data_IF_813132935263
#
_entry.id   IF_813132935263
#
_cell.length_a   1.000
_cell.length_b   1.000
_cell.length_c   1.000
_cell.angle_alpha   90.00
_cell.angle_beta   90.00
_cell.angle_gamma   90.00
#
_symmetry.space_group_name_H-M   'P 1'
#
loop_
_entity.id
_entity.type
_entity.pdbx_description
1 polymer ?
#
# COMPACT_ATOMS: atom_id res chain seq x y z
N UNK A 1 17.31 -13.67 -1.32
CA UNK A 1 16.60 -12.36 -0.84
C UNK A 1 16.48 -12.24 0.88
N UNK A 2 16.37 -11.71 1.79
CA UNK A 2 16.44 -12.12 2.98
C UNK A 2 14.98 -11.84 3.24
N UNK A 3 14.42 -13.04 4.37
CA UNK A 3 13.22 -13.14 4.46
C UNK A 3 12.42 -12.17 4.61
N UNK A 4 12.50 -11.42 5.78
CA UNK A 4 12.11 -10.40 6.11
C UNK A 4 11.75 -9.14 5.04
N UNK A 5 13.38 -8.60 3.98
CA UNK A 5 12.61 -7.77 2.68
C UNK A 5 11.47 -8.75 1.87
N UNK A 6 11.24 -9.75 1.77
CA UNK A 6 10.29 -10.72 1.17
C UNK A 6 9.37 -9.93 1.50
N UNK A 7 9.32 -10.28 2.72
CA UNK A 7 7.36 -10.15 3.48
C UNK A 7 7.23 -8.44 3.54
N UNK A 8 7.63 -8.06 3.36
CA UNK A 8 7.90 -6.43 3.59
C UNK A 8 7.35 -5.68 1.66
N UNK A 9 8.06 -6.55 0.80
CA UNK A 9 7.76 -6.19 -0.44
C UNK A 9 6.45 -6.82 -0.83
N UNK A 10 6.04 -8.18 -0.27
CA UNK A 10 4.52 -8.61 -0.56
C UNK A 10 3.54 -7.87 0.49
N UNK A 11 3.82 -6.98 1.38
CA UNK A 11 2.87 -6.01 2.11
C UNK A 11 2.84 -4.67 1.24
N UNK A 12 3.77 -3.95 0.46
CA UNK A 12 3.71 -3.26 -0.02
C UNK A 12 2.56 -3.44 -1.89
N UNK A 13 2.75 -4.57 -1.99
CA UNK A 13 2.05 -5.27 -3.04
C UNK A 13 0.81 -5.04 -2.42
N UNK A 14 0.11 -5.81 -0.91
CA UNK A 14 -1.20 -5.52 -1.00
C UNK A 14 -1.44 -4.60 -0.32
N UNK A 15 -0.89 -3.27 0.47
CA UNK A 15 -1.33 -2.18 0.11
C UNK A 15 -1.35 -1.42 -0.86
N UNK A 16 -0.37 -1.25 -1.86
CA UNK A 16 -0.66 -0.96 -3.15
C UNK A 16 -1.63 -1.11 -3.86
N UNK A 17 -2.19 -2.30 -4.06
CA UNK A 17 -3.97 -2.82 -4.36
C UNK A 17 -4.91 -2.05 -3.95
N UNK A 18 -4.59 -1.79 -2.74
CA UNK A 18 -5.88 -1.09 -2.06
C UNK A 18 -6.05 0.20 -1.90
N UNK A 19 -4.51 1.06 -2.40
CA UNK A 19 -4.32 2.11 -2.66
C UNK A 19 -5.11 2.38 -4.47
N UNK A 20 -4.93 1.38 -5.22
CA UNK A 20 -4.78 1.81 -6.63
C UNK A 20 -7.07 1.31 -6.38
N UNK A 21 -7.37 0.19 -5.91
CA UNK A 21 -8.60 0.17 -5.83
C UNK A 21 -9.44 1.54 -5.29
N UNK A 22 -9.38 2.03 -3.85
CA UNK A 22 -9.45 3.23 -3.27
C UNK A 22 -9.68 4.79 -4.22
N UNK A 23 -8.56 4.60 -5.22
CA UNK A 23 -8.64 6.13 -5.84
C UNK A 23 -9.04 5.78 -7.06
N UNK A 24 -9.54 4.59 -7.53
CA UNK A 24 -10.66 4.43 -8.88
C UNK A 24 -12.25 4.15 -8.08
N UNK A 25 -12.41 4.06 -6.76
CA UNK A 25 -14.07 3.71 -6.14
C UNK A 25 -14.38 5.47 -5.90
N UNK A 26 -12.95 6.16 -4.86
CA UNK A 26 -13.36 7.45 -5.16
C UNK A 26 -14.00 8.23 -6.50
N UNK A 27 -12.52 7.98 -7.51
CA UNK A 27 -12.94 9.10 -8.74
C UNK A 27 -14.33 8.44 -9.21
N UNK A 28 -14.71 7.12 -9.35
CA UNK A 28 -16.26 6.82 -9.86
C UNK A 28 -17.46 7.77 -8.83
N UNK A 29 -17.05 8.08 -7.55
CA UNK A 29 -17.63 8.82 -6.87
C UNK A 29 -19.41 8.31 -6.30
N UNK A 30 -19.42 6.84 -6.34
CA UNK A 30 -19.96 5.53 -5.30
C UNK A 30 -19.02 4.19 -4.51
N UNK A 31 -18.12 5.36 -4.09
CA UNK A 31 -17.59 3.89 -3.08
C UNK A 31 -18.45 3.34 -2.30
N UNK A 32 -18.10 1.92 -2.21
CA UNK A 32 -18.78 0.91 -1.59
C UNK A 32 -18.86 0.65 0.26
N UNK A 33 -17.37 1.60 0.83
CA UNK A 33 -16.97 1.54 2.00
C UNK A 33 -17.87 3.02 2.60
N UNK A 34 -18.41 3.88 1.36
CA UNK A 34 -18.48 5.35 1.95
C UNK A 34 -17.02 6.24 1.29
N UNK A 35 -17.22 7.33 1.11
CA UNK A 35 -16.47 8.61 0.68
C UNK A 35 -15.35 8.29 2.14
N UNK A 36 -16.09 8.38 3.70
CA UNK A 36 -14.94 8.50 4.53
C UNK A 36 -13.96 7.74 4.80
N UNK A 37 -14.58 6.20 4.63
CA UNK A 37 -14.17 5.25 5.35
C UNK A 37 -13.11 4.70 3.84
N UNK A 38 -13.59 4.92 2.62
CA UNK A 38 -12.30 4.73 1.43
C UNK A 38 -11.72 5.45 1.26
N UNK A 39 -11.80 6.71 1.62
CA UNK A 39 -10.60 7.84 2.11
C UNK A 39 -9.61 7.71 3.05
N UNK A 40 -9.82 7.16 4.19
CA UNK A 40 -9.03 6.57 5.40
C UNK A 40 -8.19 5.74 5.03
N UNK A 41 -8.63 4.86 4.04
CA UNK A 41 -7.88 3.17 3.45
C UNK A 41 -6.82 3.80 2.46
N UNK A 42 -7.22 4.59 1.75
CA UNK A 42 -6.62 5.60 0.55
C UNK A 42 -5.61 6.13 1.25
N UNK A 43 -5.56 7.16 2.47
CA UNK A 43 -5.06 7.63 3.62
C UNK A 43 -3.74 7.22 4.07
N UNK A 44 -4.05 5.86 4.31
CA UNK A 44 -3.29 5.07 5.28
C UNK A 44 -2.24 3.93 4.36
N UNK A 45 -2.92 4.21 2.97
CA UNK A 45 -2.37 2.60 1.79
C UNK A 45 -1.55 3.25 1.08
N UNK A 46 -1.65 4.45 0.36
CA UNK A 46 -0.72 4.90 -0.17
C UNK A 46 0.61 5.19 0.32
N UNK A 47 0.73 5.85 1.63
CA UNK A 47 2.21 6.24 2.39
C UNK A 47 2.50 4.92 2.85
N UNK A 48 1.70 3.76 3.51
CA UNK A 48 2.38 2.73 3.79
C UNK A 48 2.94 1.91 2.91
N UNK A 49 2.22 2.13 2.12
CA UNK A 49 3.07 0.77 0.60
C UNK A 49 4.05 1.68 0.24
N UNK A 50 4.64 3.28 0.27
CA UNK A 50 6.06 3.86 -0.74
C UNK A 50 7.29 3.09 0.77
N UNK A 51 6.21 3.30 2.42
CA UNK A 51 7.33 2.97 3.65
C UNK A 51 7.67 1.34 3.58
N UNK A 52 6.55 0.59 3.32
CA UNK A 52 7.03 -1.04 3.21
C UNK A 52 7.97 -1.50 1.96
N UNK A 53 8.13 -0.80 1.16
CA UNK A 53 8.38 -0.83 -0.02
C UNK A 53 9.97 -0.08 0.11
N UNK A 54 10.10 1.02 1.00
CA UNK A 54 11.52 1.63 0.83
C UNK A 54 12.50 0.27 2.56
N UNK A 55 11.38 0.05 2.83
CA UNK A 55 12.03 -1.01 4.45
C UNK A 55 12.32 -2.52 3.89
N UNK A 56 11.66 -2.67 2.27
CA UNK A 56 12.16 -4.12 1.80
C UNK A 56 13.48 -3.76 1.33
N UNK A 57 13.67 -2.47 0.44
CA UNK A 57 15.16 -2.38 -0.19
C UNK A 57 15.88 -1.77 0.97
N UNK A 58 15.93 -1.45 1.93
CA UNK A 58 17.05 -1.35 3.01
C UNK A 58 17.37 -2.77 3.58
N UNK A 59 16.39 -3.38 3.63
CA UNK A 59 16.39 -4.63 3.95
C UNK A 59 17.67 -5.56 3.23
N UNK A 60 16.97 -5.41 2.14
CA UNK A 60 18.16 -6.20 0.79
C UNK A 60 18.72 -5.69 0.78
N UNK A 61 19.34 -4.53 1.09
CA UNK A 61 20.87 -3.75 0.46
C UNK A 61 22.32 -4.77 0.31
N UNK A 62 22.83 -5.42 -0.54
CA UNK A 62 24.09 -5.89 0.48
C UNK A 62 25.11 -4.95 1.06
N UNK A 63 25.84 -5.54 1.31
CA UNK A 63 27.18 -5.17 2.61
C UNK A 63 27.80 -4.82 1.39
#
# INVERSE_FOLDING_TARGET
MKPLAGVFLALACVLGIAATGSVFELAYGNPELGQVTTGWILGLSAPATVGSLLVAIRLNKPA
#
